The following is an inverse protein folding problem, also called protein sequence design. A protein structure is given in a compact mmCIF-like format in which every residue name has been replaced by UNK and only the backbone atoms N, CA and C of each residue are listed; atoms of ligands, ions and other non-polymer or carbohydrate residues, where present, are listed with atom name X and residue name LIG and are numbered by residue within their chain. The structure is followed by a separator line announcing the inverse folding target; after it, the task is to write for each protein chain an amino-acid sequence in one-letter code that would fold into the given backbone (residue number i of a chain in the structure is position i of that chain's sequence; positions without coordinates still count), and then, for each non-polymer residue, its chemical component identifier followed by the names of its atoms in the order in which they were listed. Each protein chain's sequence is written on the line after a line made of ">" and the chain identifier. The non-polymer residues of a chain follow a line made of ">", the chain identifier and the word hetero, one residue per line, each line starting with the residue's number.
data_IF_991696095907
#
_entry.id   IF_991696095907
#
_cell.length_a   1.000
_cell.length_b   1.000
_cell.length_c   1.000
_cell.angle_alpha   90.00
_cell.angle_beta   90.00
_cell.angle_gamma   90.00
#
_symmetry.space_group_name_H-M   'P 1'
#
loop_
_entity.id
_entity.type
_entity.pdbx_description
1 polymer ?
#
# COMPACT_ATOMS: atom_id res chain seq x y z
N UNK A 1 27.47 42.22 28.31
CA UNK A 1 26.50 41.70 27.63
C UNK A 1 26.34 40.50 27.20
N UNK A 2 26.79 40.89 25.97
CA UNK A 2 27.36 39.76 24.61
C UNK A 2 27.95 38.25 25.14
N UNK A 3 28.86 38.33 26.29
CA UNK A 3 29.19 37.15 26.42
C UNK A 3 28.62 35.71 27.09
N UNK A 4 27.92 36.84 28.20
CA UNK A 4 26.73 36.28 28.78
C UNK A 4 25.74 35.31 27.41
N UNK A 5 25.31 35.93 27.13
CA UNK A 5 24.39 35.28 25.87
C UNK A 5 25.00 34.06 24.93
N UNK A 6 25.80 34.24 24.99
CA UNK A 6 26.71 33.21 23.55
C UNK A 6 27.15 31.94 24.85
N UNK A 7 27.12 32.23 26.16
CA UNK A 7 27.71 31.16 27.29
C UNK A 7 25.91 30.26 27.07
N UNK A 8 24.88 30.88 27.68
CA UNK A 8 23.65 30.26 27.47
C UNK A 8 23.06 29.43 26.22
N UNK A 9 23.24 29.78 24.77
CA UNK A 9 23.23 29.83 23.99
C UNK A 9 24.01 28.08 23.97
N UNK A 10 25.04 28.48 24.42
CA UNK A 10 26.09 27.00 23.98
C UNK A 10 25.83 25.56 25.61
N UNK A 11 25.01 26.23 26.30
CA UNK A 11 24.35 25.56 27.29
C UNK A 11 22.81 24.44 27.06
N UNK A 12 22.56 25.05 25.93
CA UNK A 12 20.88 24.18 25.47
C UNK A 12 21.10 23.90 24.43
N UNK A 13 22.70 23.63 23.91
CA UNK A 13 22.80 22.80 22.66
C UNK A 13 23.16 21.56 23.38
N UNK A 14 23.37 21.27 24.98
CA UNK A 14 24.30 20.00 25.37
C UNK A 14 23.19 19.38 25.99
N UNK A 15 22.32 20.04 26.37
CA UNK A 15 21.03 19.16 27.03
C UNK A 15 20.15 18.57 26.22
N UNK A 16 20.41 18.58 24.70
CA UNK A 16 19.59 17.20 23.78
C UNK A 16 20.07 15.87 23.30
N UNK A 17 21.14 15.72 23.97
CA UNK A 17 21.74 14.67 23.42
C UNK A 17 22.14 13.00 24.30
N UNK A 18 21.46 13.42 25.44
CA UNK A 18 20.95 12.39 25.91
C UNK A 18 19.50 11.68 25.83
N UNK A 19 18.89 11.19 24.94
CA UNK A 19 17.39 10.12 24.84
C UNK A 19 17.81 9.14 23.83
N UNK A 20 19.31 8.15 23.81
CA UNK A 20 19.86 7.31 23.66
C UNK A 20 19.14 6.05 24.62
N UNK A 21 18.67 5.62 25.27
CA UNK A 21 18.34 4.46 26.20
C UNK A 21 17.49 3.65 25.74
N UNK A 22 18.21 2.04 25.65
CA UNK A 22 17.92 0.88 25.70
C UNK A 22 16.40 0.34 25.49
N UNK A 23 15.92 -0.26 24.76
CA UNK A 23 15.58 -1.79 24.46
C UNK A 23 14.00 -1.88 24.92
N UNK A 24 13.64 -2.12 23.74
CA UNK A 24 12.22 -2.39 24.07
C UNK A 24 11.50 -2.52 22.30
N UNK A 25 11.70 -3.84 21.87
CA UNK A 25 10.93 -4.16 20.64
C UNK A 25 9.36 -3.76 20.98
N UNK A 26 8.91 -2.74 20.47
CA UNK A 26 7.99 -2.18 20.64
C UNK A 26 7.60 -2.56 18.79
N UNK A 27 6.81 -2.94 18.77
CA UNK A 27 6.34 -3.48 17.14
C UNK A 27 5.90 -1.67 16.86
N UNK A 28 6.67 -1.53 15.86
CA UNK A 28 6.40 0.13 15.17
C UNK A 28 5.31 0.00 14.14
N UNK A 29 4.29 0.76 15.14
CA UNK A 29 3.25 1.34 14.23
C UNK A 29 3.70 2.35 13.18
N UNK A 30 3.73 1.66 12.04
CA UNK A 30 4.24 2.49 10.60
C UNK A 30 3.02 3.55 10.26
N UNK A 31 3.42 4.41 11.47
CA UNK A 31 2.39 5.44 10.61
C UNK A 31 2.03 6.00 9.34
N UNK A 32 1.89 5.07 8.47
CA UNK A 32 1.90 4.86 7.18
C UNK A 32 -0.04 4.40 6.82
N UNK A 33 -0.25 4.88 5.77
CA UNK A 33 -1.33 4.59 5.53
C UNK A 33 -1.61 3.21 4.39
N UNK A 34 -2.17 2.15 4.16
CA UNK A 34 -2.87 1.41 3.44
C UNK A 34 -3.57 2.32 2.32
N UNK A 35 -3.21 1.52 1.38
CA UNK A 35 -4.21 2.40 -0.07
C UNK A 35 -4.83 1.02 -0.82
N UNK A 36 -5.88 0.66 -0.69
CA UNK A 36 -6.58 -0.03 -1.65
C UNK A 36 -7.43 0.27 -2.88
N UNK A 37 -7.19 -0.11 -4.15
CA UNK A 37 -7.64 0.19 -5.14
C UNK A 37 -8.74 -1.03 -5.61
N UNK A 38 -9.38 -0.62 -5.93
CA UNK A 38 -10.76 -1.05 -6.62
C UNK A 38 -11.77 -0.88 -8.27
N UNK A 39 -11.41 -2.11 -9.01
CA UNK A 39 -11.79 -1.56 -10.19
C UNK A 39 -13.36 -0.83 -10.66
N UNK A 40 -13.82 -0.87 -9.73
CA UNK A 40 -15.16 -0.08 -9.50
C UNK A 40 -15.96 -0.59 -8.20
N UNK A 41 -16.47 0.03 -7.68
CA UNK A 41 -17.63 -0.15 -6.25
C UNK A 41 -18.67 -0.68 -6.93
N UNK A 42 -19.48 -0.55 -8.24
CA UNK A 42 -20.75 -1.36 -8.66
C UNK A 42 -20.93 -2.59 -8.70
N UNK A 43 -20.01 -3.33 -8.46
CA UNK A 43 -19.94 -4.90 -8.73
C UNK A 43 -20.08 -4.99 -6.74
N UNK A 44 -21.56 -6.23 -7.16
CA UNK A 44 -21.87 -6.35 -5.89
C UNK A 44 -20.78 -7.26 -5.56
N UNK A 45 -20.25 -8.13 -5.90
CA UNK A 45 -19.22 -8.78 -5.39
C UNK A 45 -18.15 -8.46 -4.66
N UNK A 46 -17.59 -7.05 -5.63
CA UNK A 46 -16.59 -6.44 -5.27
C UNK A 46 -17.02 -5.53 -3.95
N UNK A 47 -18.28 -5.39 -3.64
CA UNK A 47 -18.60 -4.23 -2.62
C UNK A 47 -19.27 -5.00 -1.80
N UNK A 48 -19.19 -6.48 -1.11
CA UNK A 48 -18.81 -7.27 -0.29
C UNK A 48 -17.48 -7.26 0.09
N UNK A 49 -16.62 -7.66 -0.98
CA UNK A 49 -15.16 -7.77 -0.26
C UNK A 49 -14.56 -6.08 0.26
N UNK A 50 -14.81 -5.48 -0.44
CA UNK A 50 -14.48 -3.50 0.00
C UNK A 50 -15.20 -3.82 1.44
N UNK A 51 -16.43 -4.39 1.83
CA UNK A 51 -17.29 -4.34 3.24
C UNK A 51 -15.81 -4.82 4.48
N UNK A 52 -15.85 -6.24 3.71
CA UNK A 52 -15.10 -7.20 4.55
C UNK A 52 -13.54 -6.44 5.14
N UNK A 53 -12.78 -5.90 3.87
CA UNK A 53 -11.40 -5.54 3.96
C UNK A 53 -11.70 -4.17 4.96
N UNK A 54 -12.32 -3.80 4.65
CA UNK A 54 -12.75 -2.06 5.45
C UNK A 54 -12.79 -2.41 6.95
N UNK A 55 -13.39 -3.65 7.59
CA UNK A 55 -13.50 -4.26 8.92
C UNK A 55 -12.65 -4.47 9.34
N UNK A 56 -11.83 -5.43 8.63
CA UNK A 56 -10.64 -6.15 8.95
C UNK A 56 -9.65 -5.10 9.38
N UNK A 57 -9.35 -4.23 8.38
CA UNK A 57 -8.37 -3.50 8.30
C UNK A 57 -8.53 -2.15 9.80
N UNK A 58 -9.60 -1.85 10.06
CA UNK A 58 -10.55 -0.65 11.32
C UNK A 58 -10.05 -1.61 12.18
N UNK A 59 -10.38 -3.16 12.45
CA UNK A 59 -10.18 -4.53 13.90
C UNK A 59 -8.86 -4.25 14.21
N UNK A 60 -7.63 -4.30 12.82
CA UNK A 60 -6.50 -4.21 13.54
C UNK A 60 -6.01 -2.90 13.13
N UNK A 61 -6.84 -1.88 13.66
CA UNK A 61 -6.44 -0.75 13.66
C UNK A 61 -5.39 0.49 12.49
N UNK A 62 -5.25 -0.15 11.80
CA UNK A 62 -4.86 0.04 10.32
C UNK A 62 -5.31 1.08 9.60
N UNK A 63 -4.67 2.15 9.52
CA UNK A 63 -5.25 3.52 8.39
C UNK A 63 -5.05 2.77 7.55
N UNK A 64 -6.29 3.66 6.46
CA UNK A 64 -6.09 2.86 5.10
C UNK A 64 -7.32 4.20 4.26
N UNK A 65 -7.15 3.72 2.86
CA UNK A 65 -8.03 4.61 2.31
C UNK A 65 -8.30 3.58 1.11
N UNK A 66 -10.01 3.88 0.35
CA UNK A 66 -10.69 3.44 -0.56
C UNK A 66 -10.07 3.93 -1.48
N UNK A 67 -10.32 3.87 -3.12
CA UNK A 67 -9.77 4.27 -4.58
C UNK A 67 -11.29 3.41 -5.07
N UNK A 68 -12.18 4.39 -5.75
CA UNK A 68 -13.01 3.53 -6.79
C UNK A 68 -12.25 4.02 -8.36
N UNK A 69 -11.65 2.78 -9.08
CA UNK A 69 -11.21 3.20 -10.56
C UNK A 69 -12.56 3.78 -11.41
N UNK A 70 -13.77 3.06 -10.74
CA UNK A 70 -14.94 3.45 -11.64
C UNK A 70 -14.55 2.88 -13.27
N UNK A 71 -14.40 1.64 -13.17
CA UNK A 71 -14.17 0.96 -14.65
C UNK A 71 -13.00 1.84 -15.36
N UNK A 72 -12.14 2.47 -15.15
CA UNK A 72 -11.24 3.53 -15.70
C UNK A 72 -9.57 3.17 -15.19
N UNK A 73 -8.95 2.37 -16.46
CA UNK A 73 -7.72 2.20 -16.09
C UNK A 73 -6.43 3.48 -15.69
N UNK A 74 -6.46 4.62 -16.84
CA UNK A 74 -6.65 5.56 -16.39
C UNK A 74 -6.56 6.57 -14.87
N UNK A 75 -7.93 6.52 -14.48
CA UNK A 75 -7.86 6.92 -13.27
C UNK A 75 -7.48 5.85 -12.57
N UNK A 76 -7.50 4.82 -12.54
CA UNK A 76 -6.61 4.08 -11.40
C UNK A 76 -5.31 4.12 -11.36
N UNK A 77 -4.42 4.23 -12.59
CA UNK A 77 -3.52 4.99 -12.37
C UNK A 77 -2.83 6.57 -11.41
N UNK A 78 -3.89 7.36 -11.82
CA UNK A 78 -3.37 8.73 -11.34
C UNK A 78 -3.51 8.40 -9.90
N UNK A 79 -5.07 7.41 -9.20
CA UNK A 79 -4.62 7.56 -8.05
C UNK A 79 -4.26 6.73 -7.39
N UNK A 80 -3.23 5.71 -7.93
CA UNK A 80 -1.86 4.86 -7.44
C UNK A 80 -0.54 6.21 -7.60
N UNK A 81 -0.42 6.49 -8.36
CA UNK A 81 0.44 7.96 -8.56
C UNK A 81 0.24 8.72 -7.03
N UNK A 82 -1.08 9.39 -7.10
CA UNK A 82 -1.56 9.78 -5.80
C UNK A 82 -0.79 9.48 -4.67
N UNK A 83 -1.23 8.52 -4.51
CA UNK A 83 -1.47 7.43 -2.63
C UNK A 83 0.20 6.99 -2.58
N UNK A 84 1.45 6.63 -3.86
CA UNK A 84 2.30 6.68 -3.50
C UNK A 84 3.02 7.88 -3.12
N UNK A 85 2.52 9.10 -3.89
CA UNK A 85 2.98 10.96 -3.60
C UNK A 85 2.49 10.71 -2.17
N UNK A 86 1.56 10.79 -1.47
CA UNK A 86 1.25 10.93 -0.25
C UNK A 86 1.84 9.88 0.64
N UNK A 87 2.78 9.06 0.45
CA UNK A 87 3.83 8.30 1.03
C UNK A 87 2.31 6.77 1.69
N UNK A 88 1.88 6.19 0.67
CA UNK A 88 1.44 4.90 0.85
C UNK A 88 2.13 3.93 1.38
N UNK A 89 2.29 2.53 2.57
CA UNK A 89 3.28 2.07 2.83
C UNK A 89 2.53 0.51 2.33
N UNK A 90 1.29 0.45 1.35
CA UNK A 90 1.05 -0.86 0.94
C UNK A 90 -0.27 -1.12 -0.53
N UNK A 91 0.20 -0.70 -1.44
CA UNK A 91 -1.03 -0.88 -2.22
C UNK A 91 -1.80 -2.39 -2.43
N UNK A 92 -2.93 -2.03 -1.90
CA UNK A 92 -3.91 -3.41 -2.30
C UNK A 92 -4.32 -3.24 -3.38
N UNK A 93 -4.16 -3.91 -4.90
CA UNK A 93 -4.85 -3.48 -5.98
C UNK A 93 -5.88 -4.69 -6.48
N UNK A 94 -7.29 -4.47 -7.16
CA UNK A 94 -7.93 -4.72 -7.83
C UNK A 94 -7.92 -3.80 -9.20
N UNK A 95 -6.84 -4.49 -9.92
CA UNK A 95 -6.61 -3.82 -11.18
C UNK A 95 -7.79 -3.69 -12.54
N UNK A 96 -8.24 -2.71 -13.13
CA UNK A 96 -8.90 -2.16 -13.85
C UNK A 96 -8.67 -3.32 -15.33
N UNK A 97 -7.46 -3.08 -15.90
CA UNK A 97 -7.60 -3.82 -17.14
C UNK A 97 -7.02 -4.88 -16.95
N UNK A 98 -7.46 -6.26 -17.65
CA UNK A 98 -6.73 -7.16 -17.28
C UNK A 98 -6.49 -7.85 -18.59
N UNK A 99 -7.10 -7.23 -20.04
CA UNK A 99 -6.52 -7.50 -21.32
C UNK A 99 -4.95 -7.36 -21.32
N UNK A 100 -4.24 -6.98 -20.77
CA UNK A 100 -2.11 -7.05 -21.26
C UNK A 100 -2.22 -6.84 -19.69
N UNK A 101 -0.95 -7.49 -19.77
CA UNK A 101 -0.24 -7.03 -18.30
C UNK A 101 0.62 -5.72 -18.29
N UNK A 102 0.02 -4.77 -18.87
CA UNK A 102 0.38 -3.26 -19.29
C UNK A 102 0.42 -2.68 -18.06
N UNK A 103 -0.67 -2.60 -17.48
CA UNK A 103 -1.67 -2.10 -16.25
C UNK A 103 -0.84 -2.69 -15.28
N UNK A 104 -1.06 -3.63 -14.78
CA UNK A 104 -0.61 -4.47 -13.62
C UNK A 104 1.37 -3.94 -13.06
N UNK A 105 1.83 -4.14 -14.65
CA UNK A 105 3.03 -3.80 -14.51
C UNK A 105 3.51 -2.15 -14.41
N UNK A 106 2.39 -1.21 -15.54
CA UNK A 106 3.45 -0.31 -14.49
C UNK A 106 3.17 0.05 -13.20
N UNK A 107 2.07 -0.70 -12.67
CA UNK A 107 1.34 -0.63 -11.10
C UNK A 107 2.61 -1.00 -10.28
N UNK A 108 3.71 -2.10 -10.56
CA UNK A 108 4.75 -2.77 -9.73
C UNK A 108 5.86 -1.99 -9.70
N UNK A 109 5.85 -1.17 -11.46
CA UNK A 109 7.36 -0.45 -11.55
C UNK A 109 7.02 0.81 -10.76
N UNK A 110 6.17 1.86 -10.72
CA UNK A 110 5.75 2.79 -9.75
C UNK A 110 6.03 2.48 -8.07
N UNK A 111 5.24 1.27 -7.81
CA UNK A 111 5.60 0.69 -6.67
C UNK A 111 6.78 0.51 -6.05
N UNK A 112 7.92 -0.09 -6.61
CA UNK A 112 8.83 -0.79 -6.62
C UNK A 112 10.16 0.74 -6.48
N UNK A 113 9.93 1.64 -7.85
CA UNK A 113 10.37 2.75 -7.45
C UNK A 113 10.52 3.54 -6.19
N UNK A 114 9.32 3.26 -5.32
CA UNK A 114 9.13 3.90 -3.98
C UNK A 114 9.51 2.92 -2.68
N UNK A 115 9.68 1.16 -3.05
CA UNK A 115 9.83 0.59 -2.19
C UNK A 115 8.92 0.39 -1.63
N UNK A 116 7.52 0.58 -1.99
CA UNK A 116 6.87 0.02 -1.71
C UNK A 116 5.62 -1.64 -1.54
N UNK A 117 5.10 -2.27 -0.93
CA UNK A 117 4.66 -3.61 -1.39
C UNK A 117 3.29 -3.45 -1.88
N UNK A 118 3.21 -4.21 -3.13
CA UNK A 118 1.93 -4.70 -3.73
C UNK A 118 1.35 -5.60 -3.87
N UNK A 119 0.18 -6.09 -3.25
CA UNK A 119 -0.90 -7.28 -3.26
C UNK A 119 -2.13 -6.67 -4.60
N UNK A 120 -1.69 -7.69 -5.41
CA UNK A 120 -3.06 -7.86 -6.18
C UNK A 120 -4.07 -8.60 -5.90
N UNK A 121 -5.28 -8.33 -5.93
CA UNK A 121 -6.26 -9.39 -5.66
C UNK A 121 -7.58 -9.63 -6.53
N UNK A 122 -8.08 -10.85 -6.57
CA UNK A 122 -9.24 -11.49 -7.28
C UNK A 122 -8.95 -11.30 -8.47
N UNK A 123 -8.89 -10.16 -9.74
CA UNK A 123 -8.87 -10.44 -10.85
C UNK A 123 -6.71 -10.38 -11.59
N UNK A 124 -7.14 -11.87 -12.04
CA UNK A 124 -6.02 -12.25 -12.32
C UNK A 124 -4.84 -11.47 -12.90
N UNK A 125 -3.50 -11.36 -12.54
CA UNK A 125 -1.92 -10.87 -13.15
C UNK A 125 -1.29 -11.80 -13.04
N UNK A 126 -0.66 -11.92 -14.27
CA UNK A 126 0.02 -12.45 -14.77
C UNK A 126 1.96 -13.19 -13.72
N UNK A 127 1.87 -13.91 -13.49
CA UNK A 127 2.82 -14.29 -12.53
C UNK A 127 4.44 -14.50 -13.12
N UNK A 128 4.47 -13.52 -14.78
CA UNK A 128 5.54 -13.07 -14.67
C UNK A 128 6.00 -11.15 -14.22
N UNK A 129 4.61 -10.41 -14.11
CA UNK A 129 4.38 -9.22 -13.27
C UNK A 129 4.57 -9.26 -11.77
N UNK A 130 3.99 -10.30 -10.98
CA UNK A 130 4.14 -11.03 -9.80
C UNK A 130 5.53 -10.88 -9.58
N UNK A 131 6.19 -11.84 -10.40
CA UNK A 131 7.60 -12.25 -9.92
C UNK A 131 8.66 -11.27 -10.61
N UNK A 132 8.16 -9.88 -10.99
CA UNK A 132 8.74 -8.88 -11.57
C UNK A 132 9.61 -7.98 -9.92
N UNK A 133 9.00 -8.33 -8.84
CA UNK A 133 9.30 -7.51 -7.84
C UNK A 133 9.28 -8.57 -6.82
N UNK A 134 10.32 -8.71 -5.35
CA UNK A 134 10.10 -9.52 -4.66
C UNK A 134 8.98 -9.15 -3.40
N UNK A 135 8.36 -7.31 -3.67
CA UNK A 135 7.25 -7.24 -2.60
C UNK A 135 6.29 -7.48 -3.42
N UNK A 136 6.25 -8.24 -4.14
CA UNK A 136 4.95 -8.25 -5.14
C UNK A 136 3.91 -9.53 -5.01
N UNK A 137 2.70 -9.65 -4.78
CA UNK A 137 1.97 -11.09 -4.52
C UNK A 137 0.92 -10.92 -5.03
N UNK A 138 0.00 -11.94 -5.26
CA UNK A 138 -1.14 -12.08 -6.02
C UNK A 138 -1.92 -13.07 -4.94
N UNK A 139 -3.18 -12.59 -4.66
CA UNK A 139 -4.45 -13.24 -3.81
C UNK A 139 -5.91 -13.21 -4.66
N UNK A 140 -6.40 -14.51 -5.30
CA UNK A 140 -7.15 -15.01 -5.86
C UNK A 140 -7.60 -16.59 -6.16
N UNK A 141 -8.65 -16.63 -6.93
CA UNK A 141 -8.92 -18.19 -7.31
C UNK A 141 -7.83 -18.89 -7.86
N UNK A 142 -7.57 -20.02 -8.06
CA UNK A 142 -6.90 -20.37 -8.63
C UNK A 142 -7.79 -21.20 -10.12
N UNK A 143 -8.07 -20.71 -10.95
CA UNK A 143 -9.04 -21.13 -12.20
C UNK A 143 -8.90 -22.43 -12.77
N UNK A 144 -7.88 -22.95 -12.63
CA UNK A 144 -7.53 -24.17 -13.27
C UNK A 144 -7.89 -25.34 -12.24
N UNK A 145 -8.07 -25.32 -11.05
CA UNK A 145 -8.27 -25.96 -9.84
C UNK A 145 -9.77 -25.85 -9.73
N UNK A 146 -10.16 -24.59 -10.04
CA UNK A 146 -11.90 -24.65 -9.75
C UNK A 146 -12.63 -25.21 -10.71
N UNK A 147 -11.64 -24.65 -12.27
CA UNK A 147 -12.04 -25.86 -13.45
C UNK A 147 -12.47 -27.38 -13.13
N UNK A 148 -11.17 -27.60 -12.15
CA UNK A 148 -11.31 -28.97 -12.08
C UNK A 148 -12.58 -29.72 -11.47
N UNK A 149 -12.57 -28.76 -10.15
CA UNK A 149 -13.74 -28.94 -8.91
C UNK A 149 -14.89 -29.06 -9.32
N UNK A 150 -15.61 -28.66 -10.97
CA UNK A 150 -16.62 -28.30 -11.47
C UNK A 150 -17.08 -28.76 -12.67
N UNK A 151 -15.90 -29.86 -13.16
CA UNK A 151 -16.09 -30.82 -13.99
C UNK A 151 -16.37 -32.48 -13.41
#
# INVERSE_FOLDING_TARGET
>A
MKKFLAIVLALALVLGLTACGTGGASGGSSDGEVSVFYYTYGDAYISSVRSSMSKLLEEAGVKYQNYDANGNQTTQTEQVTTALAKGSKLLIVNVVDTGSNDAAQNIVNMAKEKGVPVVFFNRSVDESVVSSYDKCAFVGTDYEMAGHMQG
#
